data_IF_703756481739
#
_entry.id   IF_703756481739
#
_cell.length_a   1.000
_cell.length_b   1.000
_cell.length_c   1.000
_cell.angle_alpha   90.00
_cell.angle_beta   90.00
_cell.angle_gamma   90.00
#
_symmetry.space_group_name_H-M   'P 1'
#
loop_
_entity.id
_entity.type
_entity.pdbx_description
1 polymer ?
2 water ?
#
# COMPACT_ATOMS: atom_id res chain seq x y z
N UNK A 5 15.89 8.04 5.91
CA UNK A 5 15.67 8.30 4.49
C UNK A 5 16.09 9.71 4.09
N UNK A 6 16.45 9.87 2.81
CA UNK A 6 16.91 11.15 2.30
C UNK A 6 15.79 12.18 2.30
N UNK A 7 14.81 12.02 1.41
CA UNK A 7 13.65 12.89 1.37
C UNK A 7 12.39 12.09 1.68
N UNK A 8 11.32 12.80 2.02
CA UNK A 8 10.03 12.21 2.34
C UNK A 8 8.99 12.86 1.43
N UNK A 9 8.49 12.09 0.47
CA UNK A 9 7.40 12.54 -0.38
C UNK A 9 6.06 12.30 0.31
N UNK A 10 5.24 13.35 0.40
CA UNK A 10 3.92 13.25 0.98
C UNK A 10 2.88 13.09 -0.13
N UNK A 11 1.61 13.02 0.26
CA UNK A 11 0.57 12.74 -0.73
C UNK A 11 0.47 13.87 -1.77
N UNK A 12 0.63 15.12 -1.35
CA UNK A 12 0.48 16.23 -2.30
C UNK A 12 1.60 16.24 -3.33
N UNK A 13 2.82 15.88 -2.92
CA UNK A 13 3.92 15.82 -3.87
C UNK A 13 3.76 14.63 -4.81
N UNK A 14 3.31 13.48 -4.30
CA UNK A 14 3.01 12.34 -5.16
C UNK A 14 1.94 12.71 -6.19
N UNK A 15 0.86 13.36 -5.75
CA UNK A 15 -0.19 13.81 -6.67
C UNK A 15 0.36 14.78 -7.71
N UNK A 16 1.27 15.67 -7.31
CA UNK A 16 1.77 16.67 -8.26
C UNK A 16 2.66 16.02 -9.32
N UNK A 17 3.48 15.05 -8.92
CA UNK A 17 4.34 14.38 -9.89
C UNK A 17 3.52 13.58 -10.89
N UNK A 18 2.51 12.86 -10.39
CA UNK A 18 1.70 12.00 -11.23
C UNK A 18 0.85 12.83 -12.18
N UNK A 19 0.18 13.85 -11.64
CA UNK A 19 -0.63 14.74 -12.46
C UNK A 19 0.18 15.31 -13.62
N UNK A 20 1.44 15.65 -13.37
CA UNK A 20 2.27 16.23 -14.42
C UNK A 20 2.44 15.28 -15.60
N UNK A 21 2.54 13.98 -15.34
CA UNK A 21 2.77 12.99 -16.39
C UNK A 21 1.49 12.49 -17.06
N UNK A 22 0.35 12.57 -16.39
CA UNK A 22 -0.89 12.13 -17.02
C UNK A 22 -1.63 13.26 -17.71
N UNK A 23 -1.40 14.50 -17.30
CA UNK A 23 -2.21 15.61 -17.74
C UNK A 23 -3.44 15.86 -16.91
N UNK A 24 -3.82 14.93 -16.03
CA UNK A 24 -5.04 15.10 -15.25
C UNK A 24 -4.87 16.25 -14.25
N UNK A 25 -5.99 16.83 -13.84
CA UNK A 25 -5.90 17.86 -12.82
C UNK A 25 -5.40 17.25 -11.51
N UNK A 26 -4.80 18.09 -10.67
CA UNK A 26 -4.42 17.64 -9.34
C UNK A 26 -5.63 17.17 -8.55
N UNK A 27 -6.80 17.76 -8.80
CA UNK A 27 -8.01 17.34 -8.08
C UNK A 27 -8.41 15.92 -8.46
N UNK A 28 -8.45 15.62 -9.76
CA UNK A 28 -8.86 14.30 -10.22
C UNK A 28 -7.84 13.24 -9.82
N UNK A 29 -6.56 13.51 -10.08
CA UNK A 29 -5.50 12.63 -9.62
C UNK A 29 -5.63 12.32 -8.13
N UNK A 30 -5.94 13.32 -7.31
CA UNK A 30 -5.98 13.11 -5.88
C UNK A 30 -7.16 12.26 -5.45
N UNK A 31 -8.33 12.50 -6.06
CA UNK A 31 -9.48 11.65 -5.76
C UNK A 31 -9.23 10.22 -6.23
N UNK A 32 -8.54 10.06 -7.37
CA UNK A 32 -8.24 8.72 -7.86
C UNK A 32 -7.31 7.99 -6.91
N UNK A 33 -6.27 8.66 -6.42
CA UNK A 33 -5.40 8.03 -5.43
C UNK A 33 -6.16 7.67 -4.17
N UNK A 34 -6.98 8.60 -3.66
CA UNK A 34 -7.70 8.34 -2.41
C UNK A 34 -8.64 7.15 -2.54
N UNK A 35 -9.25 6.99 -3.71
CA UNK A 35 -10.16 5.88 -3.93
C UNK A 35 -9.39 4.57 -4.09
N UNK A 36 -8.26 4.61 -4.81
CA UNK A 36 -7.42 3.43 -4.94
C UNK A 36 -7.02 2.89 -3.57
N UNK A 37 -6.58 3.77 -2.69
CA UNK A 37 -6.16 3.34 -1.37
C UNK A 37 -7.33 2.78 -0.58
N UNK A 38 -8.50 3.42 -0.69
CA UNK A 38 -9.66 2.91 0.03
C UNK A 38 -10.05 1.53 -0.47
N UNK A 39 -10.01 1.32 -1.78
CA UNK A 39 -10.40 0.04 -2.36
C UNK A 39 -9.44 -1.06 -1.93
N UNK A 40 -8.14 -0.76 -1.93
CA UNK A 40 -7.16 -1.75 -1.47
C UNK A 40 -7.40 -2.11 -0.01
N UNK A 41 -7.64 -1.11 0.84
CA UNK A 41 -7.85 -1.41 2.26
C UNK A 41 -9.11 -2.23 2.46
N UNK A 42 -10.19 -1.83 1.79
CA UNK A 42 -11.42 -2.59 1.85
C UNK A 42 -11.20 -4.04 1.45
N UNK A 43 -10.48 -4.27 0.35
CA UNK A 43 -10.34 -5.63 -0.18
C UNK A 43 -9.54 -6.51 0.76
N UNK A 44 -8.41 -5.99 1.25
CA UNK A 44 -7.58 -6.73 2.19
C UNK A 44 -8.32 -6.96 3.50
N UNK A 45 -9.08 -5.97 3.96
CA UNK A 45 -9.88 -6.15 5.16
C UNK A 45 -10.88 -7.30 5.00
N UNK A 46 -11.33 -7.58 3.78
CA UNK A 46 -12.23 -8.70 3.57
C UNK A 46 -11.50 -10.03 3.47
N UNK A 47 -10.17 -10.04 3.51
CA UNK A 47 -9.43 -11.27 3.34
C UNK A 47 -9.01 -11.56 1.92
N UNK A 48 -9.05 -10.57 1.04
CA UNK A 48 -8.60 -10.73 -0.33
C UNK A 48 -7.19 -10.18 -0.49
N UNK A 49 -6.55 -10.54 -1.60
CA UNK A 49 -5.23 -10.04 -1.93
C UNK A 49 -5.33 -9.20 -3.19
N UNK A 50 -4.60 -8.10 -3.24
CA UNK A 50 -4.58 -7.24 -4.43
C UNK A 50 -3.21 -7.35 -5.05
N UNK A 51 -3.15 -7.78 -6.31
CA UNK A 51 -1.88 -7.97 -6.98
C UNK A 51 -1.68 -6.89 -8.03
N UNK A 52 -0.55 -6.21 -7.93
CA UNK A 52 -0.13 -5.17 -8.88
C UNK A 52 1.19 -5.63 -9.48
N UNK A 53 1.12 -6.27 -10.65
CA UNK A 53 2.33 -6.82 -11.27
C UNK A 53 3.31 -5.70 -11.57
N UNK A 54 4.60 -5.95 -11.30
CA UNK A 54 5.63 -4.94 -11.45
C UNK A 54 5.75 -4.01 -10.26
N UNK A 55 4.91 -4.18 -9.24
CA UNK A 55 4.96 -3.40 -8.01
C UNK A 55 4.93 -4.36 -6.82
N UNK A 56 3.79 -5.00 -6.58
CA UNK A 56 3.69 -5.94 -5.48
C UNK A 56 2.24 -6.27 -5.18
N UNK A 57 2.04 -7.04 -4.12
CA UNK A 57 0.72 -7.49 -3.71
C UNK A 57 0.45 -7.13 -2.26
N UNK A 58 -0.78 -6.70 -1.98
CA UNK A 58 -1.23 -6.46 -0.61
C UNK A 58 -2.08 -7.64 -0.15
N UNK A 59 -2.00 -7.95 1.13
CA UNK A 59 -2.73 -9.09 1.66
C UNK A 59 -2.68 -9.05 3.17
N UNK A 60 -3.33 -10.03 3.79
CA UNK A 60 -3.29 -10.11 5.24
C UNK A 60 -2.59 -11.39 5.68
N UNK A 61 -2.17 -11.38 6.95
CA UNK A 61 -1.65 -12.56 7.59
C UNK A 61 -2.35 -12.76 8.92
N UNK A 62 -2.03 -13.88 9.56
CA UNK A 62 -2.60 -14.22 10.86
C UNK A 62 -1.50 -14.16 11.91
N UNK A 63 -1.85 -13.64 13.09
CA UNK A 63 -1.01 -13.74 14.28
C UNK A 63 -1.80 -14.50 15.33
N UNK A 64 -1.24 -15.60 15.82
CA UNK A 64 -1.92 -16.32 16.88
C UNK A 64 -1.73 -15.58 18.20
N UNK A 65 -2.59 -15.89 19.17
CA UNK A 65 -2.42 -15.32 20.49
C UNK A 65 -1.07 -15.75 21.07
N UNK A 66 -0.46 -14.86 21.86
CA UNK A 66 0.88 -15.11 22.38
C UNK A 66 1.02 -14.46 23.75
N UNK A 67 1.77 -15.12 24.63
CA UNK A 67 1.96 -14.68 26.00
C UNK A 67 3.36 -14.10 26.17
N UNK A 68 3.45 -13.01 26.93
CA UNK A 68 4.73 -12.37 27.19
C UNK A 68 4.79 -11.67 28.53
N UNK A 76 3.12 -11.34 33.67
CA UNK A 76 2.74 -12.04 32.44
C UNK A 76 1.51 -11.41 31.78
N UNK A 77 1.68 -10.95 30.54
CA UNK A 77 0.60 -10.33 29.79
C UNK A 77 0.12 -11.29 28.71
N UNK A 78 -1.03 -10.97 28.12
CA UNK A 78 -1.66 -11.81 27.11
C UNK A 78 -2.06 -10.97 25.91
N UNK A 79 -1.74 -11.46 24.71
CA UNK A 79 -2.04 -10.79 23.46
C UNK A 79 -2.94 -11.71 22.64
N UNK A 80 -4.17 -11.32 22.32
CA UNK A 80 -5.05 -12.19 21.53
C UNK A 80 -4.68 -12.16 20.05
N UNK A 81 -5.29 -13.07 19.31
CA UNK A 81 -4.97 -13.24 17.90
C UNK A 81 -5.40 -12.02 17.09
N UNK A 82 -4.59 -11.68 16.09
CA UNK A 82 -4.88 -10.54 15.23
C UNK A 82 -4.59 -10.90 13.79
N UNK A 83 -5.04 -10.05 12.88
CA UNK A 83 -4.67 -10.13 11.49
C UNK A 83 -3.63 -9.05 11.20
N UNK A 84 -2.81 -9.30 10.20
CA UNK A 84 -1.72 -8.39 9.88
C UNK A 84 -1.89 -7.87 8.47
N UNK A 85 -1.26 -6.73 8.20
CA UNK A 85 -1.20 -6.15 6.86
C UNK A 85 0.13 -6.57 6.25
N UNK A 86 0.07 -7.22 5.09
CA UNK A 86 1.25 -7.72 4.40
C UNK A 86 1.40 -7.07 3.04
N UNK A 87 2.60 -6.57 2.75
CA UNK A 87 2.99 -6.16 1.41
C UNK A 87 4.19 -7.00 0.97
N UNK A 88 4.09 -7.55 -0.23
CA UNK A 88 5.14 -8.37 -0.83
C UNK A 88 5.58 -7.69 -2.12
N UNK A 89 6.78 -7.11 -2.11
CA UNK A 89 7.28 -6.40 -3.28
C UNK A 89 7.57 -7.36 -4.42
N UNK A 90 7.20 -6.95 -5.63
CA UNK A 90 7.50 -7.76 -6.79
C UNK A 90 8.94 -7.61 -7.25
N UNK A 91 9.34 -8.55 -8.10
CA UNK A 91 10.71 -8.61 -8.60
C UNK A 91 11.16 -7.27 -9.13
N UNK A 92 10.29 -6.60 -9.89
CA UNK A 92 10.66 -5.37 -10.57
C UNK A 92 10.92 -4.23 -9.59
N UNK A 93 10.17 -4.20 -8.49
CA UNK A 93 10.40 -3.21 -7.43
C UNK A 93 11.73 -3.48 -6.73
N UNK A 94 11.97 -4.73 -6.34
CA UNK A 94 13.21 -5.07 -5.66
C UNK A 94 14.41 -4.80 -6.55
N UNK A 95 14.32 -5.20 -7.83
CA UNK A 95 15.39 -4.95 -8.78
C UNK A 95 15.62 -3.45 -8.97
N UNK A 96 14.54 -2.67 -9.02
CA UNK A 96 14.69 -1.23 -9.14
C UNK A 96 15.43 -0.66 -7.94
N UNK A 97 15.07 -1.10 -6.73
CA UNK A 97 15.70 -0.55 -5.53
C UNK A 97 17.15 -1.00 -5.42
N UNK A 98 17.52 -2.09 -6.09
CA UNK A 98 18.91 -2.54 -6.14
C UNK A 98 19.50 -2.20 -7.51
N UNK A 99 19.89 -0.94 -7.67
CA UNK A 99 20.58 -0.51 -8.88
C UNK A 99 21.48 0.69 -8.62
#
# INVERSE_FOLDING_TARGET
MAHHHHHHMNKQELIDAVAAQTGASKAQTGETLDTLLEVIKKAVSKGDAVQLIGFGSFGSGKRAARTGRNPKTGETIKIPAAKTVKFTAGKAFKDAVNKR
#
